data_IF_860074946809
#
_entry.id   IF_860074946809
#
_cell.length_a   1.000
_cell.length_b   1.000
_cell.length_c   1.000
_cell.angle_alpha   90.00
_cell.angle_beta   90.00
_cell.angle_gamma   90.00
#
_symmetry.space_group_name_H-M   'P 1'
#
loop_
_entity.id
_entity.type
_entity.pdbx_description
1 polymer ?
#
# COMPACT_ATOMS: atom_id res chain seq x y z
N UNK A 1 -7.50 0.43 -7.55
CA UNK A 1 -8.94 0.91 -7.50
C UNK A 1 -9.39 0.40 -5.97
N UNK A 2 -10.36 1.49 -5.08
CA UNK A 2 -10.72 1.51 -3.65
C UNK A 2 -12.31 1.37 -4.11
N UNK A 3 -12.76 0.63 -3.66
CA UNK A 3 -14.34 0.36 -3.70
C UNK A 3 -14.80 0.17 -1.49
N UNK A 4 -15.38 0.85 -1.50
CA UNK A 4 -15.92 1.27 0.12
C UNK A 4 -17.50 1.09 -0.40
N UNK A 5 -18.02 0.16 0.97
CA UNK A 5 -19.55 0.35 1.24
C UNK A 5 -19.97 0.69 2.76
N UNK A 6 -20.32 1.75 3.04
CA UNK A 6 -20.91 2.03 4.44
C UNK A 6 -22.08 1.63 4.44
N UNK A 7 -22.33 0.56 6.05
CA UNK A 7 -23.15 0.70 6.71
C UNK A 7 -23.71 1.49 7.73
N UNK A 8 -25.12 2.42 7.92
CA UNK A 8 -25.19 3.21 9.10
C UNK A 8 -26.50 2.29 9.44
N UNK A 9 -27.18 2.43 10.63
CA UNK A 9 -28.10 1.68 11.51
C UNK A 9 -28.61 3.42 11.38
N UNK A 10 -29.77 3.78 11.45
CA UNK A 10 -30.47 4.88 11.84
C UNK A 10 -31.40 4.46 12.93
N UNK A 11 -31.48 5.78 13.47
CA UNK A 11 -32.66 5.60 15.04
C UNK A 11 -34.02 4.81 14.79
N UNK A 12 -34.61 5.03 14.03
CA UNK A 12 -35.92 3.84 13.50
C UNK A 12 -35.08 2.49 13.29
N UNK A 13 -34.27 2.05 13.21
CA UNK A 13 -33.93 0.65 13.08
C UNK A 13 -33.45 0.64 11.63
N UNK A 14 -33.78 1.38 10.67
CA UNK A 14 -33.02 1.26 9.20
C UNK A 14 -31.90 0.90 9.34
N UNK A 15 -31.38 0.65 7.93
CA UNK A 15 -30.10 0.62 7.77
C UNK A 15 -30.06 1.80 5.88
N UNK A 16 -29.40 2.71 6.14
CA UNK A 16 -29.24 3.07 5.24
C UNK A 16 -27.11 3.14 4.60
N UNK A 17 -27.20 2.81 3.21
CA UNK A 17 -25.84 1.95 2.91
C UNK A 17 -25.84 3.31 1.72
N UNK A 18 -24.33 3.21 1.77
CA UNK A 18 -23.69 4.08 0.72
C UNK A 18 -22.10 3.81 0.30
N UNK A 19 -21.86 4.29 -0.96
CA UNK A 19 -21.18 3.82 -1.61
C UNK A 19 -20.01 4.75 -2.30
N UNK A 20 -18.36 4.29 -2.06
CA UNK A 20 -17.55 5.26 -2.74
C UNK A 20 -16.73 4.51 -3.74
N UNK A 21 -16.19 4.98 -4.26
CA UNK A 21 -14.53 4.27 -4.94
C UNK A 21 -13.99 5.39 -5.59
N UNK A 22 -12.91 5.06 -5.91
CA UNK A 22 -11.71 6.34 -5.65
C UNK A 22 -10.02 5.36 -6.52
N UNK A 23 -9.39 5.94 -7.18
CA UNK A 23 -8.22 5.60 -7.49
C UNK A 23 -7.11 5.99 -6.35
N UNK A 24 -6.24 5.40 -6.02
CA UNK A 24 -5.27 5.49 -5.05
C UNK A 24 -4.28 5.94 -5.83
N UNK A 25 -3.69 7.47 -5.06
CA UNK A 25 -2.99 8.34 -5.71
C UNK A 25 -2.08 8.09 -5.49
N UNK A 26 -1.00 7.29 -6.16
CA UNK A 26 0.61 6.73 -6.73
C UNK A 26 1.09 7.63 -6.59
N UNK A 27 2.40 7.77 -6.60
CA UNK A 27 3.43 8.22 -7.28
C UNK A 27 3.41 8.38 -8.54
N UNK A 28 3.71 7.46 -9.46
CA UNK A 28 3.63 6.48 -10.55
C UNK A 28 1.76 7.18 -11.32
N UNK A 29 0.84 7.26 -10.68
CA UNK A 29 -0.62 7.64 -11.24
C UNK A 29 -0.30 8.49 -11.14
N UNK A 30 0.07 9.75 -10.45
CA UNK A 30 -0.17 10.96 -10.59
C UNK A 30 1.16 11.73 -11.63
N UNK A 31 2.57 10.55 -11.73
CA UNK A 31 3.07 11.04 -13.23
C UNK A 31 2.16 11.14 -14.13
N UNK A 32 1.60 9.69 -14.47
CA UNK A 32 0.84 9.31 -15.75
C UNK A 32 -0.18 10.18 -15.77
N UNK A 33 -0.79 11.05 -14.92
CA UNK A 33 -2.17 11.66 -15.01
C UNK A 33 -1.97 13.14 -15.88
N UNK A 34 -0.18 12.98 -15.88
CA UNK A 34 -0.03 14.76 -16.68
C UNK A 34 0.34 14.15 -18.05
N UNK A 35 0.20 12.80 -18.28
CA UNK A 35 0.71 12.76 -19.51
C UNK A 35 -0.47 12.14 -20.48
N UNK A 36 -0.28 12.07 -21.70
CA UNK A 36 -1.62 11.40 -22.52
C UNK A 36 -1.61 10.19 -23.14
N UNK A 37 -0.38 9.54 -22.44
CA UNK A 37 -0.37 8.21 -22.60
C UNK A 37 0.09 7.19 -21.52
N UNK A 38 0.50 6.16 -21.59
CA UNK A 38 0.79 5.28 -20.33
C UNK A 38 2.18 5.49 -20.72
N UNK A 39 2.83 5.34 -18.55
CA UNK A 39 4.47 5.75 -18.32
C UNK A 39 4.66 4.39 -18.57
N UNK A 40 4.20 3.74 -17.56
CA UNK A 40 5.09 2.70 -16.73
C UNK A 40 4.03 1.07 -17.70
N UNK A 41 5.18 0.67 -18.36
CA UNK A 41 4.92 -0.74 -18.87
C UNK A 41 4.95 -2.57 -18.13
N UNK A 42 3.91 -3.31 -18.08
CA UNK A 42 4.41 -3.73 -17.04
C UNK A 42 4.82 -5.36 -17.73
N UNK A 43 4.44 -5.50 -19.05
CA UNK A 43 4.49 -6.91 -19.44
C UNK A 43 5.67 -6.77 -21.25
N UNK A 44 7.12 -6.50 -20.28
CA UNK A 44 7.98 -6.66 -21.16
C UNK A 44 8.75 -7.52 -20.75
N UNK A 45 9.20 -7.94 -22.12
CA UNK A 45 10.39 -9.80 -22.19
C UNK A 45 11.36 -9.69 -21.46
N UNK A 46 12.17 -10.23 -20.65
CA UNK A 46 12.98 -10.07 -19.54
C UNK A 46 14.14 -9.10 -19.58
N UNK A 47 14.89 -9.43 -20.92
CA UNK A 47 15.97 -8.29 -21.33
C UNK A 47 15.43 -6.91 -21.55
N UNK A 48 14.40 -6.75 -21.76
CA UNK A 48 13.83 -5.26 -22.28
C UNK A 48 13.39 -4.88 -21.30
N UNK A 49 12.57 -5.60 -20.57
CA UNK A 49 12.28 -5.03 -18.77
C UNK A 49 13.13 -4.99 -17.75
N UNK A 50 14.79 -5.19 -18.25
CA UNK A 50 15.84 -4.39 -17.37
C UNK A 50 16.11 -3.43 -17.98
N UNK A 51 16.24 -2.87 -19.36
CA UNK A 51 16.65 -1.69 -20.13
C UNK A 51 15.58 -0.78 -19.44
N UNK A 52 14.26 -1.24 -19.70
CA UNK A 52 13.34 -0.35 -19.39
C UNK A 52 13.42 0.28 -18.21
N UNK A 53 13.31 -0.63 -16.76
CA UNK A 53 13.88 0.00 -15.74
C UNK A 53 14.75 1.01 -15.41
N UNK A 54 16.03 0.35 -15.97
CA UNK A 54 17.06 1.33 -15.97
C UNK A 54 17.04 2.80 -16.82
N UNK A 55 15.65 2.93 -17.89
CA UNK A 55 15.39 4.34 -18.26
C UNK A 55 14.01 4.58 -17.23
N UNK A 56 13.53 4.09 -16.82
CA UNK A 56 12.22 4.65 -15.24
C UNK A 56 13.40 5.05 -14.25
N UNK A 57 13.81 4.41 -14.13
CA UNK A 57 15.23 4.79 -12.62
C UNK A 57 15.61 6.21 -12.82
N UNK A 58 16.07 6.51 -14.39
CA UNK A 58 16.51 7.35 -14.32
C UNK A 58 16.04 8.53 -14.50
N UNK A 59 14.71 8.83 -15.16
CA UNK A 59 13.62 9.47 -15.65
C UNK A 59 12.52 10.27 -14.40
N UNK A 60 12.41 8.92 -13.65
CA UNK A 60 11.63 9.15 -12.56
C UNK A 60 11.51 8.60 -11.73
N UNK A 61 13.15 8.20 -11.07
CA UNK A 61 13.59 8.18 -9.93
C UNK A 61 12.91 6.70 -9.15
N UNK A 62 11.92 5.71 -10.12
CA UNK A 62 11.28 4.85 -9.34
C UNK A 62 11.67 3.56 -10.87
N UNK A 63 11.43 2.42 -10.45
CA UNK A 63 12.10 1.27 -11.22
C UNK A 63 10.64 0.76 -11.80
N UNK A 64 9.87 0.52 -11.04
CA UNK A 64 8.80 0.19 -11.89
C UNK A 64 7.12 0.68 -11.26
N UNK A 65 5.98 0.78 -12.19
CA UNK A 65 4.83 1.42 -11.50
C UNK A 65 4.27 0.98 -9.99
N UNK A 66 3.76 1.66 -9.15
CA UNK A 66 3.07 1.51 -8.01
C UNK A 66 1.62 1.41 -7.87
N UNK A 67 1.78 0.13 -8.03
CA UNK A 67 0.06 -0.11 -8.36
C UNK A 67 -0.76 -0.26 -7.11
N UNK A 68 -0.33 -0.49 -5.61
CA UNK A 68 -1.23 -0.72 -4.49
C UNK A 68 -2.74 -1.01 -4.76
N UNK A 69 -2.83 -2.13 -5.48
CA UNK A 69 -3.62 -3.10 -5.75
C UNK A 69 -4.19 -4.31 -5.34
N UNK A 70 -3.71 -4.73 -3.97
CA UNK A 70 -3.57 -6.49 -3.77
C UNK A 70 -4.33 -6.34 -2.60
N UNK A 71 -4.45 -5.74 -1.77
CA UNK A 71 -4.98 -6.04 -0.41
C UNK A 71 -5.65 -4.44 0.42
N UNK A 72 -6.41 -4.74 0.89
CA UNK A 72 -6.70 -3.45 1.83
C UNK A 72 -6.84 -3.76 3.41
N UNK A 73 -6.35 -3.11 4.19
CA UNK A 73 -6.02 -3.83 5.74
C UNK A 73 -6.48 -2.45 7.23
N UNK A 74 -7.11 -2.62 7.84
CA UNK A 74 -7.21 -1.29 8.97
C UNK A 74 -6.69 -1.86 9.99
N UNK A 75 -5.88 -1.16 10.37
CA UNK A 75 -4.50 -1.17 11.75
C UNK A 75 -5.01 -0.34 12.70
N UNK A 76 -6.06 1.09 12.79
CA UNK A 76 -6.22 1.87 13.52
C UNK A 76 -7.67 2.49 12.84
N UNK A 77 -8.47 3.15 14.07
CA UNK A 77 -10.16 3.39 13.57
C UNK A 77 -9.87 4.40 12.33
N UNK A 78 -9.27 4.85 11.68
CA UNK A 78 -8.84 5.87 10.63
C UNK A 78 -8.69 5.39 9.15
N UNK A 79 -7.53 3.83 9.18
CA UNK A 79 -6.47 3.83 8.01
C UNK A 79 -6.73 2.39 7.19
N UNK A 80 -6.67 2.74 5.69
CA UNK A 80 -6.34 1.08 4.93
C UNK A 80 -5.30 1.13 4.40
N UNK A 81 -4.52 0.10 4.06
CA UNK A 81 -3.21 0.32 3.50
C UNK A 81 -3.85 -0.35 2.16
N UNK A 82 -2.58 -0.14 1.21
CA UNK A 82 -2.71 -0.98 -0.29
C UNK A 82 -1.30 -1.14 -0.51
N UNK A 83 -1.07 -2.46 -0.86
CA UNK A 83 -0.08 -3.00 -0.79
C UNK A 83 0.44 -4.03 -2.24
N UNK A 84 1.40 -3.25 -2.73
CA UNK A 84 2.61 -4.48 -2.98
C UNK A 84 4.17 -4.41 -2.73
N UNK A 85 4.70 -4.81 -2.76
CA UNK A 85 6.03 -4.43 -3.46
C UNK A 85 7.14 -3.11 -2.72
N UNK A 86 6.35 -2.34 -2.27
CA UNK A 86 7.04 -1.01 -1.66
C UNK A 86 6.39 -0.85 -0.38
N UNK A 87 5.94 0.28 0.19
CA UNK A 87 5.88 0.74 1.27
C UNK A 87 3.90 0.99 0.66
N UNK A 88 3.52 0.37 1.76
CA UNK A 88 2.12 0.84 1.88
C UNK A 88 1.53 2.16 2.06
N UNK A 89 0.51 2.78 1.65
CA UNK A 89 -0.14 3.82 1.82
C UNK A 89 -1.16 3.79 2.60
N UNK A 90 -1.30 5.02 3.33
CA UNK A 90 -2.18 5.55 4.43
C UNK A 90 -3.57 6.12 3.07
N UNK A 91 -4.68 5.89 3.56
CA UNK A 91 -6.50 6.18 2.83
C UNK A 91 -6.71 7.29 4.47
N UNK A 92 -7.58 8.06 4.48
CA UNK A 92 -8.56 8.41 5.00
C UNK A 92 -9.90 7.44 5.02
N UNK A 93 -10.47 6.87 5.45
CA UNK A 93 -11.58 5.78 5.27
C UNK A 93 -12.70 6.23 4.73
N UNK A 94 -13.13 7.76 4.95
CA UNK A 94 -14.33 8.30 5.33
C UNK A 94 -14.72 9.34 3.76
N UNK A 95 -13.63 9.29 2.88
CA UNK A 95 -13.31 9.95 1.88
C UNK A 95 -12.53 9.30 0.71
N UNK A 96 -11.67 8.13 0.69
CA UNK A 96 -10.83 7.24 0.11
C UNK A 96 -9.45 8.24 -0.17
N UNK A 97 -9.30 9.16 0.63
CA UNK A 97 -8.18 9.93 0.08
C UNK A 97 -6.86 9.83 0.42
N UNK A 98 -6.06 9.39 -0.49
CA UNK A 98 -4.70 9.04 -0.25
C UNK A 98 -3.97 9.93 0.28
N UNK A 99 -3.18 9.79 1.59
CA UNK A 99 -2.36 10.36 2.64
C UNK A 99 -1.13 10.48 2.65
N UNK A 100 -0.38 9.16 2.29
CA UNK A 100 0.89 9.38 1.87
C UNK A 100 1.24 7.84 1.97
N UNK A 101 2.80 7.34 1.47
CA UNK A 101 3.78 6.24 1.78
C UNK A 101 3.13 5.83 3.54
N UNK A 102 3.56 5.00 4.18
CA UNK A 102 3.64 5.10 5.63
C UNK A 102 5.17 3.59 5.80
N UNK A 103 5.63 4.67 6.52
CA UNK A 103 6.81 3.66 6.71
C UNK A 103 7.34 3.26 8.52
N UNK A 104 5.60 3.40 9.18
CA UNK A 104 5.81 3.43 10.40
C UNK A 104 6.73 4.43 11.25
N UNK A 105 6.48 5.87 10.96
CA UNK A 105 7.33 6.79 11.55
C UNK A 105 8.73 6.56 11.67
N UNK A 106 8.76 5.92 10.25
CA UNK A 106 10.47 5.38 9.76
C UNK A 106 10.44 4.67 10.45
N UNK A 107 10.34 3.76 11.21
CA UNK A 107 10.47 2.79 11.86
C UNK A 107 10.72 1.11 10.99
N UNK A 108 10.27 1.02 9.70
CA UNK A 108 9.76 0.13 8.76
C UNK A 108 10.72 0.28 7.13
N UNK A 109 11.62 0.53 6.90
CA UNK A 109 12.05 0.62 5.72
C UNK A 109 12.26 -0.80 4.43
N UNK A 110 11.43 -1.36 4.47
CA UNK A 110 11.07 -2.51 3.86
C UNK A 110 9.95 -2.80 3.40
N UNK A 111 9.97 -3.55 1.60
CA UNK A 111 8.34 -3.85 1.15
C UNK A 111 7.63 -4.21 2.04
N UNK A 112 6.77 -3.90 2.34
CA UNK A 112 5.86 -4.38 2.78
C UNK A 112 4.84 -5.40 2.92
N UNK A 113 4.46 -6.74 3.05
CA UNK A 113 4.05 -8.02 2.66
C UNK A 113 2.51 -7.56 2.62
N UNK A 114 1.32 -7.51 1.29
CA UNK A 114 -0.16 -7.43 1.12
C UNK A 114 -0.07 -8.46 2.32
N UNK A 115 -0.34 -8.99 2.90
CA UNK A 115 -1.07 -9.89 4.20
C UNK A 115 -0.34 -10.43 5.09
N UNK A 116 -0.48 -8.98 6.01
CA UNK A 116 -0.15 -8.72 7.40
C UNK A 116 -1.43 -9.22 8.26
N UNK A 117 -1.02 -9.34 9.34
CA UNK A 117 -1.44 -10.53 10.57
C UNK A 117 -2.14 -9.44 11.44
N UNK A 118 -3.45 -9.11 11.32
CA UNK A 118 -3.59 -9.00 13.52
C UNK A 118 -4.10 -9.78 14.00
N UNK A 119 -2.96 -10.03 15.55
CA UNK A 119 -2.95 -10.60 16.81
C UNK A 119 -4.35 -10.52 16.86
N UNK A 120 -5.14 -11.48 17.19
CA UNK A 120 -6.86 -11.31 18.31
C UNK A 120 -6.07 -11.05 19.65
N UNK A 121 -6.97 -10.50 20.24
CA UNK A 121 -6.63 -9.65 21.30
C UNK A 121 -5.72 -8.79 21.67
N UNK A 122 -4.26 -8.87 21.62
CA UNK A 122 -3.11 -7.52 21.51
C UNK A 122 -3.72 -6.88 20.48
N UNK A 123 -4.24 -6.69 19.22
CA UNK A 123 -4.48 -5.93 18.21
C UNK A 123 -2.91 -5.68 17.24
N UNK A 124 -2.25 -6.39 17.84
CA UNK A 124 -0.61 -5.94 16.93
C UNK A 124 -1.03 -6.39 15.66
N UNK A 125 0.13 -5.79 14.85
CA UNK A 125 -0.17 -6.43 13.55
C UNK A 125 1.38 -6.85 13.10
N UNK A 126 1.44 -8.21 12.44
CA UNK A 126 2.30 -8.88 11.93
C UNK A 126 2.34 -8.80 10.42
N UNK A 127 3.74 -8.17 10.02
CA UNK A 127 3.85 -8.06 8.78
C UNK A 127 5.74 -8.70 8.39
N UNK A 128 5.80 -8.78 7.34
CA UNK A 128 7.34 -9.20 6.72
C UNK A 128 7.74 -8.49 5.60
N UNK A 129 8.58 -8.24 5.47
CA UNK A 129 9.35 -7.66 4.28
C UNK A 129 10.27 -8.64 3.29
N UNK A 130 10.54 -8.60 1.94
CA UNK A 130 11.63 -9.31 1.02
C UNK A 130 12.33 -8.16 0.62
N UNK A 131 13.51 -8.75 0.69
CA UNK A 131 14.74 -7.92 -0.49
C UNK A 131 15.44 -9.05 -1.08
N UNK A 132 16.16 -8.32 -1.88
CA UNK A 132 17.12 -8.18 -2.77
C UNK A 132 18.43 -8.45 -2.38
N UNK A 133 18.14 -7.82 -1.51
CA UNK A 133 19.74 -7.23 -0.65
C UNK A 133 19.43 -8.46 1.12
N UNK A 134 20.86 -8.36 1.64
CA UNK A 134 20.26 -8.82 2.86
C UNK A 134 20.17 -7.41 3.68
N UNK A 135 19.75 -7.96 4.73
CA UNK A 135 18.70 -9.47 5.69
C UNK A 135 17.67 -9.38 4.39
N UNK A 136 17.34 -10.80 3.68
CA UNK A 136 16.47 -11.26 2.84
C UNK A 136 15.47 -10.80 2.93
N UNK A 137 14.79 -10.96 4.48
CA UNK A 137 13.97 -11.69 5.04
C UNK A 137 13.73 -10.74 6.14
N UNK A 138 12.64 -10.19 6.68
CA UNK A 138 12.73 -9.35 7.86
C UNK A 138 10.71 -9.63 8.13
N UNK A 139 10.56 -9.73 9.65
CA UNK A 139 9.17 -9.92 10.13
C UNK A 139 9.47 -8.58 11.21
N UNK A 140 8.36 -8.15 10.96
CA UNK A 140 7.87 -6.67 12.37
C UNK A 140 6.83 -7.19 12.38
N UNK A 141 6.71 -6.83 13.95
CA UNK A 141 5.08 -6.60 15.26
C UNK A 141 4.90 -5.13 15.32
N UNK A 142 4.11 -4.57 14.91
CA UNK A 142 3.48 -3.06 14.80
C UNK A 142 2.51 -2.96 16.27
N UNK A 143 2.99 -2.24 17.40
CA UNK A 143 1.83 -2.65 18.17
C UNK A 143 1.80 -0.28 18.50
N UNK A 144 0.86 -0.08 18.01
CA UNK A 144 0.79 1.30 17.99
C UNK A 144 1.69 1.94 17.01
N UNK A 145 2.48 2.71 17.68
CA UNK A 145 4.01 3.10 16.51
C UNK A 145 5.08 2.78 16.87
N UNK A 146 5.15 1.82 17.74
CA UNK A 146 6.69 0.81 17.79
C UNK A 146 6.43 -0.46 17.33
N UNK A 147 7.66 -0.89 16.75
CA UNK A 147 7.85 -1.78 15.37
C UNK A 147 8.98 -2.65 16.20
N UNK A 148 8.97 -3.91 16.68
CA UNK A 148 9.80 -4.57 16.91
C UNK A 148 10.59 -5.75 15.54
N UNK A 149 11.45 -5.63 15.33
CA UNK A 149 12.07 -6.38 13.69
C UNK A 149 12.79 -7.53 14.40
N UNK A 150 12.24 -8.51 13.79
CA UNK A 150 13.14 -9.80 14.25
C UNK A 150 13.86 -10.33 12.74
N UNK A 151 14.63 -10.25 12.61
CA UNK A 151 16.08 -10.74 11.68
C UNK A 151 15.57 -12.39 11.22
N UNK A 152 15.59 -13.10 9.94
CA UNK A 152 15.03 -14.03 9.86
C UNK A 152 16.26 -14.26 8.94
#
# INVERSE_FOLDING_TARGET
MLHALYFKKESDGKWSISYKNKHLETETLKMENKETHPLFFLLLKAILRLFYQLICSTLFGTVNKLLSNTSVLSIRASFTQLLRNHLPQEIDIQTLNTLGNWDVNGSWNRPFTAHPKKVPGSGELVTMGVNAMKPFFEIGVISGTLVNIFLV
#
